data_IF_614891528899
#
_entry.id   IF_614891528899
#
_cell.length_a   1.000
_cell.length_b   1.000
_cell.length_c   1.000
_cell.angle_alpha   90.00
_cell.angle_beta   90.00
_cell.angle_gamma   90.00
#
_symmetry.space_group_name_H-M   'P 1'
#
loop_
_entity.id
_entity.type
_entity.pdbx_description
1 polymer ?
#
# COMPACT_ATOMS: atom_id res chain seq x y z
N UNK A 1 -10.87 14.88 -5.21
CA UNK A 1 -10.91 14.62 -6.68
C UNK A 1 -10.66 15.52 -7.26
N UNK A 2 -10.20 17.18 -7.42
CA UNK A 2 -9.28 17.83 -8.43
C UNK A 2 -7.94 17.51 -8.62
N UNK A 3 -7.21 16.16 -7.60
CA UNK A 3 -5.98 15.72 -7.55
C UNK A 3 -6.46 14.13 -8.11
N UNK A 4 -7.50 13.68 -8.18
CA UNK A 4 -7.76 12.01 -8.70
C UNK A 4 -8.02 12.44 -10.15
N UNK A 5 -8.15 13.70 -10.84
CA UNK A 5 -8.75 13.59 -12.15
C UNK A 5 -9.81 12.71 -12.79
N UNK A 6 -10.97 12.64 -12.28
CA UNK A 6 -11.82 11.64 -12.58
C UNK A 6 -12.31 11.73 -14.18
N UNK A 7 -12.55 10.86 -14.73
CA UNK A 7 -13.37 11.59 -16.15
C UNK A 7 -14.97 11.79 -15.55
N UNK A 8 -15.53 12.40 -16.06
CA UNK A 8 -17.10 12.94 -15.69
C UNK A 8 -18.03 12.74 -16.52
N UNK A 9 -18.19 11.88 -16.45
CA UNK A 9 -19.61 11.61 -18.15
C UNK A 9 -20.63 12.39 -17.47
N UNK A 10 -21.19 12.31 -16.54
CA UNK A 10 -22.41 13.22 -16.24
C UNK A 10 -22.56 13.66 -15.17
N UNK A 11 -23.26 14.59 -14.97
CA UNK A 11 -23.01 15.58 -13.93
C UNK A 11 -24.65 15.98 -13.41
N UNK A 12 -25.07 15.93 -12.30
CA UNK A 12 -26.47 16.73 -12.20
C UNK A 12 -26.49 17.43 -10.46
N UNK A 13 -25.90 18.61 -10.23
CA UNK A 13 -25.43 19.55 -9.23
C UNK A 13 -26.53 20.59 -9.14
N UNK A 14 -27.03 20.34 -7.42
CA UNK A 14 -27.92 21.61 -7.34
C UNK A 14 -27.22 22.55 -6.52
N UNK A 15 -27.60 23.58 -7.07
CA UNK A 15 -27.29 25.10 -6.47
C UNK A 15 -26.34 25.19 -4.83
N UNK A 16 -27.15 24.42 -4.02
CA UNK A 16 -27.52 24.25 -2.37
C UNK A 16 -25.93 23.45 -2.80
N UNK A 17 -25.57 22.81 -3.09
CA UNK A 17 -23.94 21.66 -3.31
C UNK A 17 -22.85 22.56 -3.38
N UNK A 18 -23.43 23.18 -4.69
CA UNK A 18 -22.13 24.27 -5.36
C UNK A 18 -21.78 25.34 -4.01
N UNK A 19 -22.85 25.37 -3.63
CA UNK A 19 -22.41 26.55 -1.96
C UNK A 19 -21.72 25.93 -1.26
N UNK A 20 -21.73 24.44 -0.58
CA UNK A 20 -21.34 23.90 0.03
C UNK A 20 -20.05 23.30 -0.47
N UNK A 21 -19.90 23.29 -1.39
CA UNK A 21 -18.33 22.61 -1.59
C UNK A 21 -17.88 23.97 -2.43
N UNK A 22 -17.27 24.44 -2.64
CA UNK A 22 -17.27 25.97 -3.56
C UNK A 22 -15.91 25.67 -4.32
N UNK A 23 -15.42 24.14 -4.27
CA UNK A 23 -14.19 23.73 -5.77
C UNK A 23 -14.79 22.68 -6.33
N UNK A 24 -16.21 22.10 -6.30
CA UNK A 24 -16.99 21.33 -6.86
C UNK A 24 -17.25 21.98 -8.41
N UNK A 25 -17.18 23.08 -8.36
CA UNK A 25 -17.30 24.32 -10.26
C UNK A 25 -15.99 23.50 -10.89
N UNK A 26 -15.07 24.20 -10.01
CA UNK A 26 -13.37 23.45 -10.83
C UNK A 26 -13.41 21.92 -11.01
N UNK A 27 -14.14 21.26 -10.03
CA UNK A 27 -13.75 19.47 -11.02
C UNK A 27 -14.88 19.35 -12.00
N UNK A 28 -15.72 19.88 -12.23
CA UNK A 28 -16.44 19.83 -13.35
C UNK A 28 -16.31 20.86 -14.68
N UNK A 29 -15.35 21.84 -14.44
CA UNK A 29 -14.64 23.05 -15.62
C UNK A 29 -12.99 21.90 -15.41
N UNK A 30 -12.62 21.19 -14.55
CA UNK A 30 -11.88 20.22 -15.39
C UNK A 30 -10.35 21.01 -14.43
N UNK A 31 -10.53 21.80 -13.51
CA UNK A 31 -9.12 22.01 -13.25
C UNK A 31 -8.39 21.62 -12.16
N UNK A 32 -7.81 20.29 -13.09
CA UNK A 32 -6.99 19.51 -12.16
C UNK A 32 -6.00 20.40 -11.51
N UNK A 33 -5.79 19.72 -10.32
CA UNK A 33 -4.27 19.94 -9.40
C UNK A 33 -2.98 19.14 -9.81
N UNK A 34 -2.55 18.71 -11.02
CA UNK A 34 -1.55 17.72 -11.48
C UNK A 34 -0.71 17.40 -11.23
N UNK A 35 -0.11 17.85 -10.28
CA UNK A 35 1.60 18.23 -9.81
C UNK A 35 1.68 18.19 -8.62
N UNK A 36 0.53 17.60 -7.08
CA UNK A 36 0.39 18.14 -6.27
C UNK A 36 -0.04 16.45 -5.68
N UNK A 37 0.39 16.09 -4.31
CA UNK A 37 -0.51 15.37 -3.65
C UNK A 37 -1.39 15.79 -2.65
N UNK A 38 -2.08 15.21 -1.87
CA UNK A 38 -3.23 15.81 -1.42
C UNK A 38 -3.65 14.45 0.14
N UNK A 39 -3.46 14.79 1.47
CA UNK A 39 -4.28 14.16 2.41
C UNK A 39 -4.96 15.02 3.00
N UNK A 40 -5.93 14.05 3.36
CA UNK A 40 -7.03 14.98 3.82
C UNK A 40 -8.43 14.45 4.32
N UNK A 41 -8.01 14.46 5.91
CA UNK A 41 -9.29 13.65 7.38
C UNK A 41 -10.40 14.18 6.39
N UNK A 42 -11.88 13.41 6.31
CA UNK A 42 -13.07 13.51 5.99
C UNK A 42 -13.86 12.57 6.94
N UNK A 43 -14.79 12.99 7.56
CA UNK A 43 -16.06 12.64 8.37
C UNK A 43 -17.19 12.14 7.72
N UNK A 44 -17.35 10.71 8.08
CA UNK A 44 -19.04 10.37 7.23
C UNK A 44 -20.42 11.50 8.28
N UNK A 45 -21.46 11.31 7.72
CA UNK A 45 -22.46 11.71 8.91
C UNK A 45 -22.73 10.99 9.91
N UNK A 46 -22.25 9.70 10.34
CA UNK A 46 -22.07 8.94 12.04
C UNK A 46 -21.07 9.40 12.96
N UNK A 47 -20.22 10.33 12.14
CA UNK A 47 -18.47 10.52 12.96
C UNK A 47 -17.82 9.51 12.61
N UNK A 48 -17.78 8.44 12.00
CA UNK A 48 -16.55 7.82 11.29
C UNK A 48 -15.26 8.47 10.56
N UNK A 49 -14.10 8.65 11.07
CA UNK A 49 -13.17 9.17 10.37
C UNK A 49 -12.34 8.52 9.07
N UNK A 50 -11.97 8.90 8.70
CA UNK A 50 -11.53 8.12 7.20
C UNK A 50 -10.28 9.47 6.97
N UNK A 51 -9.40 8.99 6.11
CA UNK A 51 -8.05 9.39 6.00
C UNK A 51 -7.96 9.30 4.41
N UNK A 52 -8.48 10.60 3.22
CA UNK A 52 -8.52 10.62 1.81
C UNK A 52 -6.83 10.88 1.28
N UNK A 53 -6.35 9.89 0.72
CA UNK A 53 -5.06 10.56 -0.19
C UNK A 53 -5.52 10.34 -1.60
N UNK A 54 -4.85 11.39 -2.39
CA UNK A 54 -4.80 11.84 -3.84
C UNK A 54 -3.56 11.83 -4.17
N UNK A 55 -3.31 11.56 -5.57
CA UNK A 55 -1.73 12.26 -5.91
C UNK A 55 -2.23 12.53 -7.52
N UNK A 56 -1.78 14.11 -7.68
CA UNK A 56 -2.23 14.46 -9.58
C UNK A 56 -1.37 13.73 -10.45
N UNK A 57 -1.59 13.89 -11.74
CA UNK A 57 -0.73 12.86 -12.79
C UNK A 57 0.63 13.39 -13.26
N UNK A 58 1.32 14.67 -12.73
CA UNK A 58 2.83 14.76 -13.24
C UNK A 58 3.58 14.61 -11.72
N UNK A 59 2.53 13.80 -10.47
CA UNK A 59 3.37 12.87 -9.52
C UNK A 59 3.75 11.60 -10.02
N UNK A 60 4.77 11.57 -10.53
CA UNK A 60 5.26 10.51 -11.37
C UNK A 60 5.97 9.09 -10.09
N UNK A 61 5.07 9.01 -9.28
CA UNK A 61 5.38 8.14 -8.32
C UNK A 61 4.45 7.26 -7.79
N UNK A 62 4.72 5.52 -7.08
CA UNK A 62 3.75 5.20 -6.67
C UNK A 62 3.18 5.57 -5.26
N UNK A 63 1.90 5.84 -5.51
CA UNK A 63 1.03 6.13 -4.12
C UNK A 63 1.22 5.71 -2.74
N UNK A 64 0.98 4.48 -3.19
CA UNK A 64 1.93 3.49 -1.57
C UNK A 64 2.75 4.21 -0.82
N UNK A 65 3.92 3.51 -1.80
CA UNK A 65 5.32 3.67 -1.52
C UNK A 65 5.67 4.83 -0.85
N UNK A 66 4.97 5.82 -1.71
CA UNK A 66 5.70 7.21 -2.06
C UNK A 66 4.64 8.18 -0.76
N UNK A 67 4.01 7.46 -0.65
CA UNK A 67 2.84 8.81 -0.02
C UNK A 67 2.10 8.28 1.39
N UNK A 68 1.14 6.95 0.81
CA UNK A 68 0.83 6.22 2.08
C UNK A 68 0.93 5.76 3.14
N UNK A 69 2.53 4.73 3.19
CA UNK A 69 3.27 4.31 3.67
C UNK A 69 3.83 5.28 4.67
N UNK A 70 4.66 6.10 4.18
CA UNK A 70 5.13 7.03 5.08
C UNK A 70 4.21 8.06 5.45
N UNK A 71 3.42 8.44 5.32
CA UNK A 71 1.94 9.14 5.85
C UNK A 71 1.61 8.53 7.37
N UNK A 72 1.24 7.25 7.16
CA UNK A 72 0.76 6.48 7.92
C UNK A 72 2.06 6.02 9.32
N UNK A 73 3.02 5.97 8.95
CA UNK A 73 4.15 5.55 9.50
C UNK A 73 4.56 3.88 9.62
N UNK A 74 3.93 3.50 8.78
CA UNK A 74 3.82 2.26 8.65
C UNK A 74 4.34 1.37 7.49
N UNK A 75 4.96 -0.23 7.62
CA UNK A 75 4.70 -0.77 6.45
C UNK A 75 3.28 -0.91 5.90
N UNK A 76 3.21 -1.15 4.94
CA UNK A 76 2.24 -1.94 3.91
C UNK A 76 1.99 -3.17 3.31
N UNK A 77 0.56 -4.09 3.12
CA UNK A 77 0.73 -5.16 2.27
C UNK A 77 -0.67 -4.50 1.36
N UNK A 78 -0.16 -4.38 0.55
CA UNK A 78 -0.85 -4.05 -0.90
C UNK A 78 -1.24 -5.11 -2.09
N UNK A 79 -3.03 -5.31 -1.92
CA UNK A 79 -3.39 -5.80 -3.63
C UNK A 79 -3.84 -4.78 -4.02
N UNK A 80 -3.29 -5.11 -5.84
CA UNK A 80 -3.82 -4.51 -6.81
C UNK A 80 -3.58 -4.95 -7.95
N UNK A 81 -4.47 -4.96 -8.78
CA UNK A 81 -4.61 -5.63 -10.26
C UNK A 81 -3.02 -5.07 -11.24
N UNK A 82 -1.86 -5.81 -10.88
CA UNK A 82 -0.24 -5.78 -11.60
C UNK A 82 -0.41 -6.15 -12.84
N UNK A 83 -1.85 -6.08 -13.65
CA UNK A 83 -1.61 -6.26 -15.28
C UNK A 83 -1.72 -5.05 -15.48
N UNK A 84 -0.32 -4.42 -16.94
CA UNK A 84 -0.83 -3.26 -16.79
C UNK A 84 0.43 -2.46 -17.57
N UNK A 85 0.49 -1.33 -18.84
CA UNK A 85 1.48 -0.63 -19.24
C UNK A 85 2.38 -0.69 -18.48
N UNK A 86 4.26 -1.06 -19.08
CA UNK A 86 5.21 -0.95 -18.33
C UNK A 86 5.99 -1.76 -17.11
N UNK A 87 4.46 -2.07 -16.67
CA UNK A 87 5.19 -3.84 -16.14
C UNK A 87 4.89 -3.62 -14.47
N UNK A 88 4.63 -4.39 -13.91
CA UNK A 88 4.05 -4.13 -11.94
C UNK A 88 5.26 -3.89 -11.56
N UNK A 89 4.80 -3.27 -10.43
CA UNK A 89 6.03 -2.85 -9.65
C UNK A 89 6.40 -3.87 -8.69
N UNK A 90 7.46 -4.36 -8.28
CA UNK A 90 8.35 -5.07 -7.40
C UNK A 90 7.73 -4.28 -5.67
N UNK A 91 7.86 -5.32 -4.71
CA UNK A 91 7.87 -5.08 -3.22
C UNK A 91 8.81 -3.60 -2.77
N UNK A 92 8.29 -2.75 -2.34
CA UNK A 92 9.82 -2.00 -1.65
C UNK A 92 9.73 -2.16 -0.55
N UNK A 93 11.26 -3.21 -0.28
CA UNK A 93 11.35 -3.42 1.24
C UNK A 93 12.70 -2.67 1.50
N UNK A 94 13.37 -1.28 1.00
CA UNK A 94 14.04 -0.77 1.09
C UNK A 94 14.04 0.52 1.74
N UNK A 95 12.86 1.26 1.33
CA UNK A 95 12.23 2.60 2.37
C UNK A 95 12.10 2.57 3.92
N UNK A 96 12.24 3.03 4.39
CA UNK A 96 11.75 3.43 6.17
C UNK A 96 10.54 2.59 6.25
N UNK A 97 9.59 2.57 5.78
CA UNK A 97 8.02 1.77 5.76
C UNK A 97 8.05 1.55 4.59
N UNK A 98 8.54 0.17 4.71
CA UNK A 98 7.94 -0.69 3.57
C UNK A 98 6.61 -0.69 2.67
N UNK A 99 6.53 -1.14 1.40
CA UNK A 99 5.71 -1.77 0.91
C UNK A 99 5.58 -2.47 -0.25
N UNK A 100 4.64 -4.05 0.73
CA UNK A 100 5.19 -5.47 -0.11
C UNK A 100 3.68 -5.47 -0.74
N UNK A 101 4.04 -6.71 -1.87
CA UNK A 101 2.70 -6.82 -2.81
C UNK A 101 1.88 -8.52 -2.33
N UNK A 102 0.98 -8.22 -1.91
CA UNK A 102 -0.17 -9.21 -1.82
C UNK A 102 -0.30 -10.15 -3.38
N UNK A 103 0.45 -11.41 -3.48
CA UNK A 103 0.08 -11.95 -4.42
C UNK A 103 -1.01 -12.68 -4.55
N UNK A 104 -1.49 -13.71 -3.43
CA UNK A 104 -2.67 -14.47 -3.33
C UNK A 104 -3.03 -13.71 -2.31
N UNK A 105 -4.92 -13.54 -2.46
CA UNK A 105 -5.87 -13.59 -1.61
C UNK A 105 -6.76 -14.91 -1.22
N UNK A 106 -7.15 -15.13 -0.05
CA UNK A 106 -8.33 -16.19 0.16
C UNK A 106 -9.27 -15.12 1.17
N UNK A 107 -10.58 -15.97 0.04
CA UNK A 107 -12.05 -15.80 1.49
C UNK A 107 -12.66 -16.91 1.14
N UNK A 108 -13.03 -16.69 2.58
CA UNK A 108 -13.99 -18.04 2.50
C UNK A 108 -13.84 -19.33 2.16
N UNK A 109 -12.04 -20.13 2.19
CA UNK A 109 -11.68 -20.37 0.90
C UNK A 109 -11.15 -20.79 -0.52
N UNK A 110 -11.86 -19.68 -0.92
CA UNK A 110 -11.94 -19.76 -2.50
C UNK A 110 -10.67 -18.44 -2.44
N UNK A 111 -9.72 -19.30 -3.46
CA UNK A 111 -7.84 -18.52 -3.76
C UNK A 111 -8.05 -18.02 -5.07
N UNK A 112 -7.47 -16.66 -5.15
CA UNK A 112 -6.78 -15.96 -6.32
C UNK A 112 -5.64 -15.54 -6.50
N UNK A 113 -5.31 -15.17 -7.55
CA UNK A 113 -3.89 -14.48 -7.62
C UNK A 113 -4.43 -12.88 -8.13
N UNK A 114 -3.38 -12.49 -7.74
CA UNK A 114 -3.47 -10.53 -7.97
C UNK A 114 -3.53 -9.97 -9.50
N UNK A 115 -3.57 -10.81 -10.53
CA UNK A 115 -3.65 -11.16 -11.70
C UNK A 115 -5.47 -11.17 -12.29
N UNK A 116 -6.25 -12.05 -11.47
CA UNK A 116 -7.55 -11.87 -11.46
C UNK A 116 -8.89 -11.16 -10.88
N UNK A 117 -8.04 -10.18 -9.52
CA UNK A 117 -8.78 -9.41 -9.13
C UNK A 117 -8.11 -7.96 -9.49
N UNK A 118 -9.09 -7.27 -9.43
CA UNK A 118 -9.12 -6.05 -10.02
C UNK A 118 -9.18 -4.86 -8.65
N UNK A 119 -9.50 -5.45 -7.68
CA UNK A 119 -9.24 -4.95 -6.42
C UNK A 119 -8.07 -4.02 -6.08
N UNK A 120 -8.09 -2.79 -5.27
CA UNK A 120 -7.36 -2.28 -4.97
C UNK A 120 -6.84 -1.70 -3.55
N UNK A 121 -5.92 -2.30 -3.19
CA UNK A 121 -6.58 -2.50 -1.17
C UNK A 121 -5.17 -2.58 -0.90
N UNK A 122 -4.42 -1.65 0.26
CA UNK A 122 -3.83 -1.73 1.39
C UNK A 122 -4.18 -1.63 2.77
N UNK A 123 -3.08 -2.54 3.83
CA UNK A 123 -3.31 -2.65 5.25
C UNK A 123 -2.01 -2.23 5.38
N UNK A 124 -1.75 -1.31 6.41
CA UNK A 124 -1.05 -1.45 7.60
C UNK A 124 -0.54 -2.95 8.39
N UNK A 125 0.98 -3.02 8.42
CA UNK A 125 1.36 -4.59 8.98
C UNK A 125 1.01 -4.28 10.53
N UNK A 126 0.67 -3.44 11.22
CA UNK A 126 0.15 -3.31 12.40
C UNK A 126 -1.50 -2.66 12.15
N UNK A 127 -2.18 -3.29 13.06
CA UNK A 127 -3.31 -3.00 13.26
C UNK A 127 -3.80 -2.28 13.56
N UNK A 128 -4.11 -0.93 12.16
CA UNK A 128 -4.81 0.19 12.17
C UNK A 128 -5.74 0.50 10.90
N UNK A 129 -5.01 1.10 9.71
CA UNK A 129 -5.59 0.97 8.99
C UNK A 129 -5.92 -0.20 7.21
N UNK A 130 -7.19 0.31 7.24
CA UNK A 130 -7.35 -0.61 5.76
C UNK A 130 -7.56 0.44 4.95
N UNK A 131 -7.42 0.35 3.47
CA UNK A 131 -7.48 1.51 2.79
C UNK A 131 -8.08 0.67 1.14
N UNK A 132 -8.81 1.39 0.72
CA UNK A 132 -9.12 0.76 -0.89
C UNK A 132 -9.52 2.31 -1.80
N UNK A 133 -8.97 1.90 -3.16
CA UNK A 133 -8.54 3.22 -3.63
C UNK A 133 -8.95 2.71 -5.33
N UNK A 134 -8.03 3.71 -6.21
CA UNK A 134 -8.32 3.75 -7.85
C UNK A 134 -7.40 3.14 -8.19
N UNK A 135 -5.79 3.01 -8.02
CA UNK A 135 -4.72 3.01 -8.15
C UNK A 135 -4.06 2.07 -8.30
N UNK A 136 -3.58 1.17 -9.40
CA UNK A 136 -2.66 -0.36 -9.83
C UNK A 136 -1.63 0.40 -9.17
N UNK A 137 -0.32 -0.82 -8.22
CA UNK A 137 0.74 -0.74 -8.44
C UNK A 137 1.82 -1.22 -9.92
N UNK A 138 1.16 -0.01 -10.80
CA UNK A 138 1.95 -0.79 -11.93
C UNK A 138 2.62 0.82 -12.84
N UNK A 139 3.79 0.56 -13.45
CA UNK A 139 4.07 1.81 -13.82
C UNK A 139 3.45 2.47 -14.83
N UNK A 140 2.70 1.89 -15.78
CA UNK A 140 1.56 3.36 -16.16
C UNK A 140 0.84 3.76 -15.13
N UNK A 141 0.50 3.97 -14.47
CA UNK A 141 -0.26 4.71 -13.25
C UNK A 141 0.49 5.65 -12.69
N UNK A 142 1.61 5.61 -12.33
CA UNK A 142 2.65 6.76 -12.79
C UNK A 142 1.98 7.75 -13.12
N UNK A 143 1.51 7.93 -14.52
CA UNK A 143 0.82 9.07 -14.76
C UNK A 143 -0.67 9.36 -14.86
N UNK A 144 -0.97 8.67 -13.95
CA UNK A 144 -2.20 9.05 -13.71
C UNK A 144 -2.67 9.78 -12.15
N UNK A 145 -3.88 10.19 -12.34
CA UNK A 145 -4.36 10.66 -11.20
C UNK A 145 -5.17 9.48 -10.05
N UNK A 146 -4.68 9.98 -9.32
CA UNK A 146 -6.21 8.88 -8.35
C UNK A 146 -5.62 8.87 -6.55
N UNK A 147 -5.82 8.13 -6.19
CA UNK A 147 -6.18 8.49 -4.51
C UNK A 147 -6.23 7.01 -4.48
N UNK A 148 -6.42 7.11 -2.65
CA UNK A 148 -6.91 5.82 -1.77
C UNK A 148 -8.05 6.57 -0.79
N UNK A 149 -8.72 5.70 -0.01
CA UNK A 149 -9.41 6.18 1.36
C UNK A 149 -8.97 5.08 2.33
N UNK A 150 -8.18 5.43 3.45
CA UNK A 150 -8.20 4.56 5.06
C UNK A 150 -9.33 5.27 6.16
N UNK A 151 -9.25 3.74 6.54
CA UNK A 151 -10.56 3.85 7.84
C UNK A 151 -9.37 2.96 9.27
N UNK A 152 -9.43 3.93 9.63
CA UNK A 152 -8.71 2.82 11.06
C UNK A 152 -10.18 2.61 11.97
N UNK A 153 -10.10 0.91 11.35
CA UNK A 153 -11.19 -0.15 12.19
C UNK A 153 -10.58 -1.45 11.94
N UNK A 154 -10.33 -1.96 13.18
CA UNK A 154 -9.82 -3.27 13.91
C UNK A 154 -10.12 -4.45 13.11
N UNK A 155 -11.70 -3.99 13.00
CA UNK A 155 -12.52 -5.50 12.53
C UNK A 155 -12.22 -5.74 11.35
N UNK A 156 -12.05 -4.29 10.25
CA UNK A 156 -12.10 -4.64 8.75
C UNK A 156 -10.36 -4.37 8.67
N UNK A 157 -9.96 -4.44 9.11
CA UNK A 157 -8.13 -4.63 9.29
C UNK A 157 -7.89 -6.04 9.44
N UNK A 158 -8.58 -6.70 9.78
CA UNK A 158 -8.25 -8.37 10.73
C UNK A 158 -8.93 -9.21 9.46
N UNK A 159 -10.02 -8.27 8.71
CA UNK A 159 -11.09 -9.26 7.34
C UNK A 159 -10.04 -9.01 6.44
N UNK A 160 -9.02 -8.12 6.26
CA UNK A 160 -8.44 -7.97 4.85
C UNK A 160 -7.36 -8.71 5.32
N UNK A 161 -6.49 -8.03 6.86
CA UNK A 161 -5.34 -8.70 7.11
C UNK A 161 -5.50 -10.69 6.85
N UNK A 162 -6.39 -11.26 7.30
CA UNK A 162 -6.65 -12.73 7.22
C UNK A 162 -7.08 -12.71 5.79
N UNK A 163 -6.87 -12.26 5.20
CA UNK A 163 -7.28 -12.43 3.27
C UNK A 163 -5.67 -12.41 2.79
N UNK A 164 -4.90 -12.14 3.09
CA UNK A 164 -3.29 -12.25 2.76
C UNK A 164 -2.85 -13.60 3.10
N UNK A 165 -3.19 -14.41 1.66
CA UNK A 165 -2.82 -15.94 1.50
C UNK A 165 -1.19 -15.68 1.08
N UNK A 166 -0.44 -15.25 0.47
CA UNK A 166 0.61 -14.62 0.44
C UNK A 166 1.34 -14.05 -0.72
N UNK A 167 2.92 -13.56 -0.33
CA UNK A 167 3.53 -12.22 0.20
C UNK A 167 4.67 -11.90 -1.34
N UNK A 168 4.44 -10.93 -2.02
CA UNK A 168 6.13 -11.20 -2.95
C UNK A 168 7.09 -10.96 -1.77
N UNK A 169 8.32 -12.18 -1.93
CA UNK A 169 8.87 -11.97 -0.87
C UNK A 169 10.16 -10.86 -1.64
N UNK A 170 10.62 -10.02 -0.14
CA UNK A 170 11.63 -9.36 -0.37
C UNK A 170 12.96 -10.11 -0.20
N UNK A 171 13.79 -9.48 -1.73
CA UNK A 171 14.96 -10.07 -1.83
C UNK A 171 15.85 -9.82 -0.42
N UNK A 172 16.10 -10.94 0.47
CA UNK A 172 16.94 -10.72 1.76
C UNK A 172 18.49 -10.21 0.86
N UNK A 173 19.01 -9.86 1.40
CA UNK A 173 20.89 -9.25 1.31
C UNK A 173 21.15 -10.68 1.23
N UNK A 174 21.68 -11.26 0.14
CA UNK A 174 22.37 -12.25 0.39
C UNK A 174 23.33 -11.82 1.63
N UNK A 175 23.18 -12.75 2.77
CA UNK A 175 24.31 -12.65 3.59
C UNK A 175 25.73 -13.62 3.11
N UNK A 176 27.12 -13.09 2.74
CA UNK A 176 27.88 -13.95 1.82
C UNK A 176 28.81 -15.12 3.06
N UNK A 177 28.53 -14.56 4.63
CA UNK A 177 28.60 -15.65 5.25
C UNK A 177 27.45 -16.61 5.70
N UNK A 178 27.05 -17.40 5.40
CA UNK A 178 25.97 -18.30 5.56
C UNK A 178 27.71 -19.68 6.56
N UNK A 179 27.98 -19.70 7.87
CA UNK A 179 28.84 -21.12 7.43
C UNK A 179 27.82 -21.85 7.61
N UNK A 180 28.25 -22.81 6.42
CA UNK A 180 28.17 -24.25 6.43
C UNK A 180 28.28 -24.99 7.85
N UNK A 181 27.23 -24.78 8.49
CA UNK A 181 27.43 -25.94 9.64
C UNK A 181 26.92 -26.98 9.26
N UNK A 182 27.34 -28.33 8.84
CA UNK A 182 27.32 -29.21 8.00
C UNK A 182 26.55 -30.10 9.91
N UNK A 183 25.90 -31.17 9.47
CA UNK A 183 25.06 -32.40 10.29
C UNK A 183 25.74 -32.92 11.74
N UNK A 184 24.92 -32.82 12.55
CA UNK A 184 25.47 -33.26 14.11
C UNK A 184 26.23 -35.11 14.14
N UNK A 185 26.91 -35.23 13.86
CA UNK A 185 27.96 -35.94 14.48
C UNK A 185 29.29 -36.16 13.77
N UNK A 186 29.73 -35.94 15.50
CA UNK A 186 30.74 -35.85 16.07
C UNK A 186 31.46 -35.24 17.64
N UNK A 187 30.78 -35.29 18.53
CA UNK A 187 31.23 -35.09 19.72
C UNK A 187 32.38 -35.64 20.23
N UNK A 188 33.55 -34.66 20.04
CA UNK A 188 34.91 -35.33 21.24
C UNK A 188 35.61 -34.30 21.72
N UNK A 189 35.69 -34.42 22.95
CA UNK A 189 35.82 -33.57 24.09
C UNK A 189 37.41 -32.81 23.87
N UNK A 190 37.02 -31.43 23.99
CA UNK A 190 38.33 -31.13 24.95
C UNK A 190 38.36 -29.64 25.97
N UNK A 191 38.01 -29.27 26.86
CA UNK A 191 38.27 -27.96 27.58
C UNK A 191 38.27 -26.44 26.93
N UNK A 192 37.70 -25.51 27.47
CA UNK A 192 37.67 -24.63 28.08
C UNK A 192 37.88 -23.00 27.29
N UNK A 193 37.55 -22.40 26.53
CA UNK A 193 37.76 -21.40 26.65
C UNK A 193 36.20 -20.14 26.56
N UNK A 194 36.04 -19.61 28.26
CA UNK A 194 35.16 -18.58 27.74
C UNK A 194 35.24 -17.39 26.45
N UNK A 195 34.91 -17.44 25.67
CA UNK A 195 34.39 -16.12 24.54
C UNK A 195 33.16 -15.52 24.65
N UNK A 196 33.02 -14.18 24.65
CA UNK A 196 31.78 -13.34 24.64
C UNK A 196 31.15 -13.43 23.20
N UNK A 197 30.16 -13.84 23.31
CA UNK A 197 29.28 -13.03 21.80
C UNK A 197 29.12 -12.19 21.80
N UNK A 198 29.69 -11.25 21.46
CA UNK A 198 29.15 -9.80 20.95
C UNK A 198 28.06 -9.92 19.48
N UNK A 199 26.78 -9.88 19.60
CA UNK A 199 25.92 -10.03 19.15
C UNK A 199 25.84 -8.73 18.22
N UNK A 200 26.89 -8.83 17.28
CA UNK A 200 26.45 -8.18 15.35
C UNK A 200 24.58 -8.04 15.14
N UNK A 201 24.10 -7.24 15.45
CA UNK A 201 22.49 -7.52 14.40
C UNK A 201 22.63 -7.16 13.07
N UNK A 202 21.81 -8.09 12.37
CA UNK A 202 21.69 -7.55 10.93
C UNK A 202 20.84 -6.46 11.20
#
# INVERSE_FOLDING_TARGET
MLYNQPKIYENSVKEEIKKLVPNFEQLLDEQWRKGEKNKVSIQSTSGMEFISFAKGSKVREDIYTSFVAPSLESNLYVETWRRGAGGALHSDCKSKFQTVNVEYVTVTGVQWKYVEDHSKWAITDEEAYTCVGDINRVRSQFKRGGGTVCLNDATLWKAFHNSVLQTEACKKKHCNNCLNTTDPLNVTTSSNATTEITIEKC
#
